data_IF_156397120640
#
_entry.id   IF_156397120640
#
_cell.length_a   1.000
_cell.length_b   1.000
_cell.length_c   1.000
_cell.angle_alpha   90.00
_cell.angle_beta   90.00
_cell.angle_gamma   90.00
#
_symmetry.space_group_name_H-M   'P 1'
#
loop_
_entity.id
_entity.type
_entity.pdbx_description
1 polymer ?
#
# COMPACT_ATOMS: atom_id res chain seq x y z
N UNK A 1 -33.74 -52.74 22.26
CA UNK A 1 -33.30 -51.18 22.53
C UNK A 1 -32.02 -51.10 22.32
N UNK A 2 -31.40 -50.59 21.90
CA UNK A 2 -29.91 -50.49 21.12
C UNK A 2 -29.33 -49.55 22.09
N UNK A 3 -28.62 -50.00 23.13
CA UNK A 3 -27.74 -48.78 23.74
C UNK A 3 -26.33 -48.68 23.36
N UNK A 4 -26.14 -47.04 23.09
CA UNK A 4 -24.73 -46.50 22.22
C UNK A 4 -23.96 -46.09 24.12
N UNK A 5 -22.63 -46.62 23.72
CA UNK A 5 -21.64 -46.25 24.92
C UNK A 5 -20.50 -45.32 23.83
N UNK A 6 -20.17 -43.95 24.22
CA UNK A 6 -19.17 -43.58 23.80
C UNK A 6 -18.14 -43.29 25.13
N UNK A 7 -16.80 -44.16 24.68
CA UNK A 7 -15.64 -44.29 25.46
C UNK A 7 -14.77 -43.49 24.66
N UNK A 8 -14.26 -42.31 24.88
CA UNK A 8 -13.33 -41.54 24.61
C UNK A 8 -11.88 -41.90 25.53
N UNK A 9 -10.82 -42.59 24.38
CA UNK A 9 -9.59 -43.03 24.53
C UNK A 9 -8.71 -41.78 24.81
N UNK A 10 -7.72 -41.55 25.47
CA UNK A 10 -6.82 -40.94 25.55
C UNK A 10 -6.34 -39.80 24.28
N UNK A 11 -6.23 -38.32 24.49
CA UNK A 11 -5.35 -37.57 24.08
C UNK A 11 -4.00 -37.70 23.55
N UNK A 12 -3.43 -37.67 22.89
CA UNK A 12 -2.62 -37.33 22.28
C UNK A 12 -1.74 -36.08 22.21
N UNK A 13 -1.06 -35.47 23.23
CA UNK A 13 -0.93 -33.55 22.96
C UNK A 13 -0.21 -33.61 22.18
N UNK A 14 1.05 -34.19 21.47
CA UNK A 14 1.47 -33.68 20.89
C UNK A 14 1.20 -33.64 19.20
N UNK A 15 0.29 -34.23 18.57
CA UNK A 15 -0.45 -34.28 17.41
C UNK A 15 -1.91 -33.42 17.05
N UNK A 16 -2.53 -33.44 18.18
CA UNK A 16 -3.42 -32.70 18.10
C UNK A 16 -5.12 -33.46 17.41
N UNK A 17 -4.34 -34.96 17.60
CA UNK A 17 -5.49 -36.20 16.86
C UNK A 17 -6.55 -36.58 17.95
N UNK A 18 -7.63 -36.40 18.06
CA UNK A 18 -8.59 -37.29 18.62
C UNK A 18 -9.48 -38.13 17.76
N UNK A 19 -9.18 -39.58 18.50
CA UNK A 19 -9.57 -40.84 17.89
C UNK A 19 -11.20 -40.77 18.69
N UNK A 20 -12.46 -41.35 18.25
CA UNK A 20 -13.64 -41.12 19.05
C UNK A 20 -13.89 -43.07 18.21
N UNK A 21 -14.07 -44.17 19.38
CA UNK A 21 -14.76 -45.38 18.71
C UNK A 21 -15.44 -44.79 19.47
N UNK A 22 -16.67 -45.27 18.29
CA UNK A 22 -18.28 -45.47 18.53
C UNK A 22 -18.71 -47.25 18.97
N UNK A 23 -19.37 -47.39 19.88
CA UNK A 23 -19.34 -49.41 20.16
C UNK A 23 -20.60 -49.32 20.13
N UNK A 24 -21.12 -50.17 19.11
CA UNK A 24 -22.80 -50.36 19.07
C UNK A 24 -22.94 -51.59 19.17
N UNK A 25 -23.64 -51.86 20.83
CA UNK A 25 -23.80 -53.37 21.15
C UNK A 25 -25.21 -53.96 20.65
N UNK A 26 -25.65 -54.48 20.02
CA UNK A 26 -26.92 -55.42 19.91
C UNK A 26 -26.80 -56.89 20.28
N UNK A 27 -27.89 -57.51 21.22
CA UNK A 27 -27.71 -58.68 21.38
C UNK A 27 -26.52 -59.76 22.07
N UNK A 28 -25.91 -58.75 22.80
CA UNK A 28 -24.29 -59.22 24.06
C UNK A 28 -23.42 -59.51 22.59
N UNK A 29 -23.04 -59.27 21.43
CA UNK A 29 -22.02 -59.30 20.19
C UNK A 29 -21.70 -58.04 20.04
N UNK A 30 -20.54 -57.75 20.60
CA UNK A 30 -19.72 -56.50 20.42
C UNK A 30 -18.97 -56.36 19.08
N UNK A 31 -19.60 -55.68 18.10
CA UNK A 31 -18.51 -56.06 16.92
C UNK A 31 -18.51 -54.28 16.27
N UNK A 32 -16.69 -54.34 16.05
CA UNK A 32 -16.08 -53.38 15.62
C UNK A 32 -16.06 -52.62 14.28
N UNK A 33 -17.18 -51.72 14.06
CA UNK A 33 -17.00 -50.73 12.99
C UNK A 33 -16.24 -49.60 12.96
N UNK A 34 -14.72 -49.81 12.69
CA UNK A 34 -14.07 -48.70 12.04
C UNK A 34 -14.69 -48.13 10.88
N UNK A 35 -14.97 -46.78 11.21
CA UNK A 35 -15.51 -45.83 10.03
C UNK A 35 -14.82 -44.71 10.02
N UNK A 36 -13.72 -44.49 8.64
CA UNK A 36 -13.68 -42.90 8.37
C UNK A 36 -12.72 -41.85 8.79
N UNK A 37 -11.30 -41.15 8.84
CA UNK A 37 -10.50 -40.54 9.17
C UNK A 37 -11.17 -39.71 8.50
N UNK A 38 -12.00 -38.50 9.48
CA UNK A 38 -12.48 -37.43 8.61
C UNK A 38 -11.39 -36.11 8.84
N UNK A 39 -10.51 -35.79 8.04
CA UNK A 39 -9.35 -34.51 7.68
C UNK A 39 -10.33 -33.85 7.74
N UNK A 40 -10.86 -32.92 8.56
CA UNK A 40 -11.77 -31.73 8.10
C UNK A 40 -11.00 -30.60 9.99
N UNK A 41 -9.94 -30.17 9.79
CA UNK A 41 -9.58 -28.75 10.43
C UNK A 41 -9.17 -27.64 8.73
N UNK A 42 -10.01 -27.23 8.61
CA UNK A 42 -9.70 -25.96 7.79
C UNK A 42 -9.34 -25.50 9.14
N UNK A 43 -8.30 -24.79 9.67
CA UNK A 43 -7.25 -23.34 10.20
C UNK A 43 -6.95 -23.07 8.48
N UNK A 44 -8.03 -22.01 8.73
CA UNK A 44 -7.55 -20.81 7.88
C UNK A 44 -6.51 -20.01 8.51
N UNK A 45 -5.42 -20.05 9.20
CA UNK A 45 -4.57 -19.71 9.35
C UNK A 45 -4.11 -18.63 8.54
N UNK A 46 -4.85 -17.70 8.83
CA UNK A 46 -4.39 -16.59 8.25
C UNK A 46 -2.93 -16.20 8.61
N UNK A 47 -2.16 -15.73 7.58
CA UNK A 47 -0.47 -14.86 8.12
C UNK A 47 -1.56 -13.70 8.56
N UNK A 48 -0.86 -13.87 9.75
CA UNK A 48 -0.31 -12.34 10.29
C UNK A 48 0.73 -12.19 10.03
N UNK A 49 0.06 -11.08 8.83
CA UNK A 49 0.87 -10.11 7.79
C UNK A 49 1.90 -9.58 8.66
N UNK A 50 3.20 -10.00 9.44
CA UNK A 50 3.66 -9.28 10.26
C UNK A 50 4.28 -8.08 9.22
N UNK A 51 3.24 -6.86 9.31
CA UNK A 51 3.91 -5.47 8.95
C UNK A 51 5.00 -5.52 9.39
N UNK A 52 6.50 -5.28 8.73
CA UNK A 52 7.40 -4.86 9.12
C UNK A 52 7.79 -3.48 9.38
N UNK A 53 7.73 -3.62 11.05
CA UNK A 53 7.45 -1.55 11.54
C UNK A 53 8.34 -1.00 11.41
N UNK A 54 8.88 -0.16 10.55
CA UNK A 54 9.79 0.58 9.79
C UNK A 54 9.30 1.74 10.81
N UNK A 55 10.59 2.59 11.12
CA UNK A 55 10.38 3.78 11.06
C UNK A 55 10.03 4.92 10.91
N UNK A 56 8.99 5.47 10.48
CA UNK A 56 8.77 6.13 9.58
C UNK A 56 9.17 7.74 9.87
N UNK A 57 10.89 7.97 8.63
CA UNK A 57 11.33 9.68 9.45
C UNK A 57 10.10 10.41 8.88
N UNK A 58 10.41 11.91 9.79
CA UNK A 58 9.69 13.09 9.64
C UNK A 58 10.07 13.44 8.07
N UNK A 59 9.11 14.41 7.65
CA UNK A 59 9.70 15.29 6.41
C UNK A 59 11.11 15.78 6.13
N UNK A 60 11.29 16.56 6.93
CA UNK A 60 12.66 17.80 7.67
C UNK A 60 13.68 16.30 7.56
N UNK A 61 13.87 15.53 8.08
CA UNK A 61 14.79 14.26 8.28
C UNK A 61 15.29 13.54 6.74
N UNK A 62 13.74 13.55 6.09
CA UNK A 62 13.97 13.18 4.02
C UNK A 62 14.65 14.10 3.56
N UNK A 63 14.27 15.55 4.02
CA UNK A 63 14.60 16.49 2.73
C UNK A 63 16.43 17.00 3.03
N UNK A 64 16.46 17.39 4.96
CA UNK A 64 17.56 17.38 5.44
C UNK A 64 18.02 18.74 5.52
N UNK A 65 16.52 20.04 5.38
CA UNK A 65 16.75 21.28 5.24
C UNK A 65 16.07 21.72 7.00
N UNK A 66 15.66 21.16 7.72
CA UNK A 66 15.00 21.52 8.66
C UNK A 66 13.66 22.20 9.05
N UNK A 67 13.58 22.29 7.47
CA UNK A 67 12.10 23.07 7.52
C UNK A 67 11.16 23.00 7.59
N UNK A 68 11.18 21.37 7.28
CA UNK A 68 9.34 20.45 7.89
C UNK A 68 9.75 19.36 9.17
N UNK A 69 10.85 19.79 9.76
CA UNK A 69 11.07 18.76 11.16
C UNK A 69 9.60 18.96 11.91
N UNK A 70 9.55 17.11 12.52
CA UNK A 70 8.05 17.27 13.46
C UNK A 70 7.24 16.92 12.34
N UNK A 71 7.19 17.39 10.97
CA UNK A 71 5.97 16.60 9.99
C UNK A 71 5.85 14.88 9.74
N UNK A 72 5.18 14.08 10.68
CA UNK A 72 5.61 12.81 10.33
C UNK A 72 4.42 12.72 8.94
N UNK A 73 4.43 11.33 8.66
CA UNK A 73 3.76 11.16 7.33
C UNK A 73 2.16 10.68 7.58
N UNK A 74 1.31 11.26 6.79
CA UNK A 74 0.16 10.81 6.68
C UNK A 74 0.22 8.83 6.79
N UNK A 75 -0.85 8.06 7.08
CA UNK A 75 -0.68 6.75 6.98
C UNK A 75 -1.55 6.24 5.47
N UNK A 76 -1.79 6.97 5.02
CA UNK A 76 -2.38 7.01 3.15
C UNK A 76 -1.52 6.80 2.14
N UNK A 77 -2.07 6.25 1.05
CA UNK A 77 -1.38 5.81 0.02
C UNK A 77 -2.23 6.18 -0.91
N UNK A 78 -3.22 6.72 -1.18
CA UNK A 78 -3.89 7.57 -2.47
C UNK A 78 -4.44 8.88 -2.12
N UNK A 79 -4.41 9.96 -3.01
CA UNK A 79 -5.81 11.11 -2.90
C UNK A 79 -6.75 10.86 -3.93
N UNK A 80 -7.40 11.79 -3.03
CA UNK A 80 -8.70 12.06 -3.57
C UNK A 80 -9.18 13.24 -4.07
N UNK A 81 -9.55 13.68 -5.33
CA UNK A 81 -9.59 15.14 -6.40
C UNK A 81 -11.63 15.00 -5.79
N UNK A 82 -12.52 13.99 -5.18
CA UNK A 82 -13.63 13.48 -5.60
C UNK A 82 -14.69 14.88 -5.03
N UNK A 83 -14.57 15.72 -4.18
CA UNK A 83 -14.98 16.81 -3.58
C UNK A 83 -15.05 17.92 -5.16
N UNK A 84 -14.33 18.21 -6.11
CA UNK A 84 -14.24 18.90 -7.35
C UNK A 84 -15.23 18.13 -8.41
N UNK A 85 -15.73 18.93 -9.49
CA UNK A 85 -15.72 18.64 -10.39
C UNK A 85 -15.24 19.79 -11.49
N UNK A 86 -16.01 18.81 -13.09
CA UNK A 86 -15.39 19.54 -14.02
C UNK A 86 -13.34 19.13 -14.43
N UNK A 87 -12.84 19.83 -15.19
CA UNK A 87 -11.28 20.25 -15.26
C UNK A 87 -10.82 20.75 -14.04
N UNK A 88 -9.59 19.97 -13.41
CA UNK A 88 -8.84 20.05 -12.44
C UNK A 88 -7.51 20.66 -12.48
N UNK A 89 -6.61 21.01 -12.15
CA UNK A 89 -5.02 20.91 -12.47
C UNK A 89 -4.61 21.05 -11.06
N UNK A 90 -3.25 19.96 -11.25
CA UNK A 90 -2.45 19.83 -9.91
C UNK A 90 -1.18 19.83 -10.76
N UNK A 91 -0.73 20.58 -9.99
CA UNK A 91 0.87 20.96 -10.47
C UNK A 91 1.98 20.00 -9.34
N UNK A 92 2.98 19.31 -9.52
CA UNK A 92 3.95 18.67 -9.43
C UNK A 92 5.13 19.30 -9.42
N UNK A 93 6.21 19.20 -8.15
CA UNK A 93 7.36 19.71 -8.31
C UNK A 93 8.79 19.29 -7.86
N UNK A 94 9.53 18.95 -8.72
CA UNK A 94 10.09 18.02 -7.57
C UNK A 94 11.45 18.83 -6.92
N UNK A 95 11.18 18.19 -5.65
CA UNK A 95 11.92 18.71 -4.51
C UNK A 95 12.92 18.21 -3.90
N UNK A 96 13.35 17.00 -4.42
CA UNK A 96 14.90 16.36 -3.61
C UNK A 96 14.86 15.23 -4.70
N UNK A 97 16.17 14.76 -4.80
CA UNK A 97 16.36 13.43 -5.89
C UNK A 97 18.09 13.16 -5.33
N UNK A 98 18.02 11.89 -4.51
CA UNK A 98 19.26 11.43 -4.71
C UNK A 98 20.22 10.82 -5.61
N UNK A 99 21.29 11.13 -5.74
CA UNK A 99 21.67 10.84 -7.23
C UNK A 99 22.03 9.56 -7.29
N UNK A 100 21.62 8.19 -7.00
CA UNK A 100 21.91 6.88 -6.93
C UNK A 100 21.37 6.33 -8.07
N UNK A 101 20.19 6.67 -7.73
CA UNK A 101 19.22 6.03 -8.84
C UNK A 101 18.22 7.27 -10.00
N UNK A 102 18.62 8.53 -9.54
CA UNK A 102 18.06 9.57 -10.40
C UNK A 102 17.58 9.27 -11.84
N UNK A 103 18.79 9.50 -12.00
CA UNK A 103 18.86 8.94 -14.22
C UNK A 103 17.72 7.86 -14.36
N UNK A 104 17.70 6.91 -13.34
CA UNK A 104 16.67 6.24 -13.89
C UNK A 104 14.96 5.97 -12.98
N UNK A 105 15.22 6.91 -12.25
CA UNK A 105 13.93 6.74 -11.44
C UNK A 105 12.48 7.61 -12.60
N UNK A 106 11.59 7.36 -12.49
CA UNK A 106 9.93 7.57 -13.01
C UNK A 106 9.34 7.25 -12.46
N UNK A 107 9.10 8.30 -11.64
CA UNK A 107 7.74 8.85 -11.26
C UNK A 107 6.49 9.36 -11.48
N UNK A 108 5.30 8.65 -11.11
CA UNK A 108 3.87 9.14 -12.28
C UNK A 108 2.82 8.55 -10.59
N UNK A 109 1.03 9.39 -11.70
CA UNK A 109 0.42 8.76 -11.04
C UNK A 109 -0.23 7.39 -11.14
N UNK A 110 -1.18 6.75 -10.84
CA UNK A 110 -1.52 4.85 -10.96
C UNK A 110 -3.41 5.96 -10.68
N UNK A 111 -4.26 5.04 -11.73
CA UNK A 111 -5.47 5.25 -11.22
C UNK A 111 -5.68 3.79 -9.42
N UNK A 112 -5.95 4.05 -8.66
CA UNK A 112 -6.51 3.54 -7.29
C UNK A 112 -7.24 2.51 -7.74
N UNK A 113 -8.32 2.20 -8.29
CA UNK A 113 -9.16 0.93 -9.13
C UNK A 113 -8.73 0.32 -9.68
N UNK A 114 -7.14 0.86 -10.80
CA UNK A 114 -7.07 -0.10 -11.62
C UNK A 114 -5.28 0.43 -11.58
N UNK A 115 -3.97 -0.30 -11.10
CA UNK A 115 -3.06 0.36 -10.82
C UNK A 115 -1.95 0.18 -12.56
N UNK A 116 -2.81 -0.96 -13.24
CA UNK A 116 -2.61 -0.80 -14.83
C UNK A 116 -2.19 0.31 -15.55
N UNK A 117 -3.05 1.72 -14.83
CA UNK A 117 -3.36 2.94 -15.48
C UNK A 117 -2.36 3.82 -14.68
N UNK A 118 -0.98 3.74 -15.89
CA UNK A 118 0.03 4.83 -15.38
C UNK A 118 0.14 6.35 -16.18
N UNK A 119 0.26 7.58 -15.15
CA UNK A 119 0.76 8.50 -15.91
C UNK A 119 2.15 8.84 -15.59
N UNK A 120 3.00 8.92 -15.74
CA UNK A 120 4.43 9.23 -15.68
C UNK A 120 4.50 10.63 -15.83
N UNK A 121 5.19 10.90 -14.61
CA UNK A 121 5.23 12.99 -14.28
C UNK A 121 6.63 13.16 -15.20
N UNK A 122 7.44 12.57 -13.68
CA UNK A 122 8.99 12.95 -13.78
C UNK A 122 9.51 11.64 -14.71
N UNK A 123 10.62 11.49 -14.82
CA UNK A 123 11.62 10.64 -15.55
C UNK A 123 13.24 11.57 -15.15
N UNK A 124 13.76 10.34 -15.48
CA UNK A 124 15.73 10.59 -14.93
C UNK A 124 16.51 11.61 -15.40
N UNK A 125 16.04 12.51 -16.43
CA UNK A 125 16.20 13.49 -17.13
C UNK A 125 15.93 15.02 -16.56
N UNK A 126 14.95 14.73 -15.48
CA UNK A 126 14.03 15.89 -15.11
C UNK A 126 15.07 16.25 -13.61
N UNK A 127 14.95 17.11 -13.19
CA UNK A 127 15.75 17.90 -12.21
C UNK A 127 15.21 18.43 -11.24
N UNK A 128 15.77 18.29 -9.73
CA UNK A 128 15.37 19.34 -8.74
C UNK A 128 15.08 20.85 -8.89
N UNK A 129 13.46 20.93 -8.70
CA UNK A 129 12.83 22.25 -9.21
C UNK A 129 11.97 22.50 -10.77
N UNK A 130 12.30 21.59 -11.62
CA UNK A 130 11.53 21.01 -12.62
C UNK A 130 9.84 20.47 -11.66
N UNK A 131 9.05 21.15 -12.95
CA UNK A 131 7.37 21.06 -12.71
C UNK A 131 6.74 20.73 -14.02
N UNK A 132 5.21 20.30 -13.08
CA UNK A 132 4.64 19.60 -14.38
C UNK A 132 2.86 20.03 -14.23
N UNK A 133 2.24 20.42 -14.84
CA UNK A 133 1.04 20.62 -14.72
C UNK A 133 0.33 19.15 -15.13
N UNK A 134 -0.63 18.31 -14.07
CA UNK A 134 -1.26 17.04 -14.60
C UNK A 134 -2.74 17.63 -14.85
N UNK A 135 -3.42 17.78 -15.74
CA UNK A 135 -5.09 18.04 -15.84
C UNK A 135 -5.49 17.04 -15.88
N UNK A 136 -6.85 17.31 -14.99
CA UNK A 136 -7.43 15.87 -14.47
C UNK A 136 -9.24 16.44 -15.47
N UNK A 137 -9.69 15.57 -15.98
CA UNK A 137 -11.15 16.16 -16.16
C UNK A 137 -11.82 14.97 -15.85
N UNK A 138 -12.94 15.28 -14.55
CA UNK A 138 -13.23 14.37 -13.31
C UNK A 138 -14.84 13.69 -14.04
N UNK A 139 -15.01 14.79 -14.60
CA UNK A 139 -16.71 13.95 -15.40
C UNK A 139 -16.11 12.68 -16.42
N UNK A 140 -15.15 12.90 -16.95
CA UNK A 140 -14.83 12.04 -18.08
C UNK A 140 -14.01 10.83 -17.03
N UNK A 141 -13.61 11.21 -15.65
CA UNK A 141 -12.13 10.24 -14.98
C UNK A 141 -10.88 10.11 -15.81
N UNK A 142 -10.46 11.48 -16.68
CA UNK A 142 -9.28 11.26 -17.45
C UNK A 142 -8.33 12.04 -16.54
N UNK A 143 -6.92 11.94 -16.84
CA UNK A 143 -5.96 12.74 -16.81
C UNK A 143 -4.48 12.76 -18.07
N UNK A 144 -4.23 13.62 -17.71
CA UNK A 144 -3.03 14.01 -19.19
C UNK A 144 -1.85 15.28 -18.59
N UNK A 145 -0.49 15.30 -18.85
CA UNK A 145 0.15 16.57 -19.00
C UNK A 145 0.31 17.66 -20.29
N UNK A 146 -0.03 18.20 -20.23
CA UNK A 146 0.55 19.28 -21.30
C UNK A 146 -0.77 19.43 -21.92
N UNK A 147 -0.69 19.76 -23.53
CA UNK A 147 -1.91 19.76 -24.37
C UNK A 147 -2.78 18.70 -24.91
N UNK A 148 -3.83 18.62 -24.69
CA UNK A 148 -4.93 17.25 -25.32
C UNK A 148 -4.16 17.36 -26.64
N UNK A 149 -4.03 15.54 -27.04
CA UNK A 149 -3.81 15.22 -27.90
C UNK A 149 -2.54 15.80 -28.83
N UNK A 150 -1.40 16.41 -28.22
CA UNK A 150 -0.05 16.49 -28.96
C UNK A 150 0.81 15.63 -28.16
N UNK A 151 1.95 15.63 -29.16
CA UNK A 151 3.15 14.58 -29.33
C UNK A 151 4.11 15.88 -28.35
N UNK A 152 4.60 15.10 -27.46
CA UNK A 152 5.77 16.32 -26.47
C UNK A 152 6.80 15.09 -26.33
N UNK A 153 8.28 15.95 -26.29
CA UNK A 153 8.93 15.37 -26.35
C UNK A 153 9.76 14.02 -24.68
N UNK A 154 8.59 14.41 -24.02
CA UNK A 154 8.50 13.26 -22.53
C UNK A 154 7.47 12.57 -22.73
N UNK A 155 7.94 11.65 -22.60
CA UNK A 155 7.02 10.52 -22.60
C UNK A 155 5.82 10.59 -21.90
N UNK A 156 4.43 10.27 -22.98
CA UNK A 156 3.74 10.47 -21.66
C UNK A 156 2.58 11.84 -21.65
N UNK A 157 3.06 13.01 -21.98
CA UNK A 157 2.53 14.38 -22.22
C UNK A 157 1.91 14.59 -23.95
N UNK A 158 0.73 15.24 -23.28
CA UNK A 158 -0.33 15.13 -24.51
C UNK A 158 -0.90 13.81 -24.89
N UNK A 159 -0.30 12.32 -23.62
CA UNK A 159 -1.47 10.94 -23.66
C UNK A 159 -2.50 11.17 -22.50
N UNK A 160 -3.97 10.99 -23.05
CA UNK A 160 -5.01 11.18 -22.23
C UNK A 160 -4.89 9.57 -21.01
N UNK A 161 -5.13 9.57 -20.24
CA UNK A 161 -5.14 8.21 -19.15
C UNK A 161 -6.00 8.30 -18.57
N UNK A 162 -7.25 7.09 -18.20
CA UNK A 162 -7.73 6.25 -17.80
C UNK A 162 -7.63 6.68 -16.14
N UNK A 163 -7.52 7.67 -15.12
CA UNK A 163 -6.91 7.84 -13.92
C UNK A 163 -8.24 8.13 -12.76
N UNK A 164 -8.90 8.12 -13.25
CA UNK A 164 -10.72 8.54 -12.03
C UNK A 164 -9.66 10.41 -11.39
N UNK A 165 -10.63 10.05 -10.41
CA UNK A 165 -10.95 10.96 -9.24
C UNK A 165 -9.77 10.67 -7.56
N UNK A 166 -9.80 9.27 -8.02
CA UNK A 166 -8.59 8.26 -6.49
C UNK A 166 -7.43 8.01 -7.73
N UNK A 167 -6.26 8.33 -6.94
CA UNK A 167 -5.19 8.19 -7.59
C UNK A 167 -3.82 7.76 -6.56
N UNK A 168 -3.34 6.92 -6.66
CA UNK A 168 -1.82 6.85 -5.97
C UNK A 168 -0.55 7.47 -6.65
N UNK A 169 0.40 6.63 -5.79
CA UNK A 169 1.74 7.49 -6.87
C UNK A 169 2.44 6.21 -7.03
N UNK A 170 3.42 5.83 -7.90
CA UNK A 170 4.32 5.04 -8.62
C UNK A 170 5.40 5.57 -8.51
N UNK A 171 6.66 4.82 -8.27
CA UNK A 171 8.00 5.39 -8.64
C UNK A 171 8.72 3.80 -9.07
N UNK A 172 9.34 3.86 -10.53
CA UNK A 172 10.18 2.72 -11.02
C UNK A 172 11.46 3.16 -12.10
N UNK A 173 11.79 2.37 -10.96
CA UNK A 173 13.41 2.47 -10.58
C UNK A 173 13.94 1.12 -11.61
N UNK A 174 13.26 0.45 -12.21
CA UNK A 174 13.68 -1.04 -12.59
C UNK A 174 14.82 -1.07 -14.18
N UNK A 175 14.96 -0.25 -14.30
CA UNK A 175 15.87 0.33 -15.63
C UNK A 175 17.27 0.37 -15.15
N UNK A 176 17.32 0.90 -13.49
CA UNK A 176 18.70 0.73 -12.88
C UNK A 176 19.56 -0.55 -13.33
N UNK A 177 19.32 -1.41 -13.27
CA UNK A 177 20.21 -3.12 -12.83
C UNK A 177 20.54 -3.06 -11.45
N UNK A 178 20.00 -2.04 -10.62
CA UNK A 178 20.85 -2.11 -9.17
C UNK A 178 20.15 -2.52 -8.07
N UNK A 179 18.90 -3.67 -8.55
CA UNK A 179 18.26 -3.80 -7.46
C UNK A 179 16.77 -2.64 -7.32
N UNK A 180 16.25 -1.95 -8.32
CA UNK A 180 15.41 -1.29 -8.43
C UNK A 180 14.34 -1.74 -8.65
N UNK A 181 13.34 -1.31 -8.83
CA UNK A 181 11.72 -1.86 -9.21
C UNK A 181 10.54 -0.88 -9.10
N UNK A 182 9.50 -1.62 -9.54
CA UNK A 182 8.39 -0.73 -9.67
C UNK A 182 7.17 -0.92 -8.08
N UNK A 183 8.01 0.69 -7.66
CA UNK A 183 6.61 0.59 -5.89
C UNK A 183 5.49 1.26 -6.22
N UNK A 184 4.81 1.15 -5.59
CA UNK A 184 3.47 1.73 -5.39
C UNK A 184 3.42 2.18 -3.88
N UNK A 185 2.76 3.46 -4.08
CA UNK A 185 2.47 4.26 -2.43
C UNK A 185 1.57 3.20 -1.75
N UNK A 186 0.74 2.23 -2.63
CA UNK A 186 -0.01 1.09 -1.79
C UNK A 186 0.70 0.10 -1.04
N UNK A 187 0.90 -0.47 -0.36
CA UNK A 187 2.18 -1.31 0.19
C UNK A 187 1.92 -2.93 -0.02
N UNK A 188 0.30 -2.51 -0.28
CA UNK A 188 0.00 -4.16 -0.76
C UNK A 188 -0.26 -4.64 -2.04
N UNK A 189 0.18 -3.58 -3.14
CA UNK A 189 0.58 -3.51 -4.50
C UNK A 189 2.71 -4.01 -4.75
N UNK A 190 2.82 -3.38 -3.50
CA UNK A 190 4.06 -4.18 -3.22
C UNK A 190 4.82 -5.29 -3.06
N UNK A 191 4.40 -6.90 -4.07
CA UNK A 191 4.62 -7.92 -3.83
C UNK A 191 5.69 -8.40 -3.58
N UNK A 192 5.49 -9.97 -3.78
CA UNK A 192 7.30 -10.36 -4.37
C UNK A 192 8.34 -10.32 -3.41
N UNK A 193 9.17 -10.13 -3.79
CA UNK A 193 10.71 -9.87 -3.05
C UNK A 193 10.63 -8.73 -1.92
N UNK A 194 9.87 -7.76 -2.21
CA UNK A 194 9.00 -6.47 -1.12
C UNK A 194 8.17 -6.52 0.27
N UNK A 195 7.72 -7.96 0.07
CA UNK A 195 6.83 -8.76 1.09
C UNK A 195 6.19 -7.49 1.73
N UNK A 196 5.47 -6.54 0.62
CA UNK A 196 4.48 -5.59 1.08
C UNK A 196 5.20 -4.36 2.28
N UNK A 197 6.42 -3.85 2.12
CA UNK A 197 6.98 -3.34 2.59
C UNK A 197 6.48 -1.43 1.76
N UNK A 198 6.85 -0.34 2.63
CA UNK A 198 6.05 0.66 2.36
C UNK A 198 6.92 1.17 1.51
N UNK A 199 7.15 2.03 0.49
CA UNK A 199 8.09 2.80 -0.93
C UNK A 199 7.93 3.94 -0.73
N UNK A 200 6.90 4.43 -0.41
CA UNK A 200 6.51 5.82 -0.28
C UNK A 200 5.66 6.60 0.95
N UNK A 201 5.93 7.62 1.17
CA UNK A 201 5.44 8.60 2.81
C UNK A 201 4.31 9.63 1.64
N UNK A 202 3.65 9.71 2.12
CA UNK A 202 2.69 11.08 1.63
C UNK A 202 2.58 11.78 3.16
N UNK A 203 2.66 13.02 3.44
CA UNK A 203 2.99 14.08 4.50
C UNK A 203 2.18 15.11 3.70
N UNK A 204 1.47 15.67 4.99
CA UNK A 204 -0.12 16.82 4.62
C UNK A 204 0.90 18.08 4.89
N UNK A 205 0.99 19.18 4.40
CA UNK A 205 2.07 19.96 4.54
C UNK A 205 1.38 21.41 4.14
N UNK A 206 0.16 21.36 4.23
CA UNK A 206 -1.28 22.76 3.64
C UNK A 206 -0.60 23.95 4.57
N UNK A 207 -0.72 23.41 5.98
CA UNK A 207 -0.88 24.34 7.38
C UNK A 207 0.54 25.15 7.33
N UNK A 208 1.77 24.38 6.64
CA UNK A 208 3.12 24.88 6.55
C UNK A 208 3.54 26.25 5.81
N UNK A 209 3.59 27.02 6.79
CA UNK A 209 3.69 28.73 6.36
C UNK A 209 4.88 28.67 5.73
N UNK A 210 5.42 29.67 4.80
CA UNK A 210 6.95 29.74 4.02
C UNK A 210 7.14 28.60 2.76
N UNK A 211 6.50 27.81 2.80
CA UNK A 211 6.94 26.94 2.17
C UNK A 211 7.16 27.34 0.63
N UNK A 212 7.86 27.22 -0.27
CA UNK A 212 8.12 27.39 -1.88
C UNK A 212 7.18 26.83 -2.69
N UNK A 213 6.12 27.51 -3.36
CA UNK A 213 5.41 27.06 -4.02
C UNK A 213 4.05 27.05 -3.32
N UNK A 214 3.91 27.32 -2.26
CA UNK A 214 2.19 26.74 -1.65
C UNK A 214 1.90 25.85 -1.79
N UNK A 215 2.82 24.56 -1.54
CA UNK A 215 2.56 22.75 -1.46
C UNK A 215 1.45 22.36 -0.50
N UNK A 216 0.51 21.67 -1.10
CA UNK A 216 -0.10 21.09 -0.20
C UNK A 216 -0.06 19.56 0.43
N UNK A 217 0.62 18.63 -0.19
CA UNK A 217 1.32 17.60 0.13
C UNK A 217 2.62 17.24 -0.40
N UNK A 218 3.44 16.62 0.29
CA UNK A 218 4.64 16.18 -0.15
C UNK A 218 4.48 14.19 -0.10
N UNK A 219 5.26 13.80 -0.93
CA UNK A 219 5.56 12.32 -1.48
C UNK A 219 6.75 12.44 -1.66
N UNK A 220 7.11 11.54 -0.95
CA UNK A 220 8.71 10.74 -0.54
C UNK A 220 8.71 9.63 -1.20
N UNK A 221 9.64 9.11 -1.98
CA UNK A 221 9.72 7.80 -2.32
C UNK A 221 11.18 6.91 -1.64
N UNK A 222 10.92 5.47 -1.67
CA UNK A 222 12.12 4.93 -1.39
C UNK A 222 12.19 3.66 -3.07
N UNK A 223 13.81 3.67 -3.70
CA UNK A 223 14.07 3.51 -4.54
C UNK A 223 14.88 1.86 -4.93
N UNK A 224 14.77 1.49 -3.83
CA UNK A 224 15.59 -0.02 -3.69
C UNK A 224 14.84 -1.06 -2.92
N UNK A 225 14.50 -1.96 -3.55
CA UNK A 225 13.65 -3.39 -3.48
C UNK A 225 14.53 -3.73 -1.84
N UNK A 226 13.67 -4.20 -0.62
CA UNK A 226 14.02 -4.91 0.28
C UNK A 226 14.64 -6.22 -0.15
N UNK A 227 16.35 -6.09 -0.02
CA UNK A 227 16.57 -6.99 -0.35
C UNK A 227 16.99 -7.99 1.15
N UNK A 228 16.46 -8.98 1.34
CA UNK A 228 16.20 -9.61 2.80
C UNK A 228 17.24 -10.20 3.28
N UNK A 229 18.40 -10.16 1.99
CA UNK A 229 19.93 -11.27 2.22
C UNK A 229 21.36 -9.90 2.51
N UNK A 230 20.44 -9.20 2.11
CA UNK A 230 21.93 -7.86 2.15
C UNK A 230 21.46 -6.47 3.03
N UNK A 231 20.21 -6.40 3.13
CA UNK A 231 19.79 -5.28 3.83
C UNK A 231 19.91 -4.18 2.89
N UNK A 232 19.61 -4.12 1.54
CA UNK A 232 19.56 -2.65 0.55
C UNK A 232 18.94 -1.77 0.58
N UNK A 233 17.94 -1.69 1.81
CA UNK A 233 16.60 -0.69 1.98
C UNK A 233 17.33 -0.20 3.12
N UNK A 234 17.65 1.03 3.22
CA UNK A 234 17.90 2.23 4.24
C UNK A 234 16.61 2.55 4.82
N UNK A 235 15.72 3.02 3.87
CA UNK A 235 14.59 3.75 3.93
C UNK A 235 14.55 4.82 4.82
N UNK A 236 15.40 5.67 4.09
CA UNK A 236 15.49 7.38 4.64
C UNK A 236 14.33 8.01 3.33
N UNK A 237 14.11 7.57 2.88
CA UNK A 237 13.04 8.32 1.54
C UNK A 237 12.95 9.23 1.12
N UNK A 238 14.38 9.76 0.36
CA UNK A 238 15.38 10.81 -0.10
C UNK A 238 15.62 10.32 -1.09
N UNK A 239 15.19 9.68 -2.09
CA UNK A 239 15.51 8.83 -3.44
C UNK A 239 14.68 9.66 -4.38
N UNK A 240 13.16 9.93 -4.03
CA UNK A 240 12.73 10.72 -5.17
C UNK A 240 11.65 11.79 -4.05
N UNK A 241 11.87 12.99 -3.62
CA UNK A 241 11.15 13.83 -2.82
C UNK A 241 10.20 14.81 -4.37
N UNK A 242 8.76 14.70 -3.93
CA UNK A 242 7.44 15.59 -4.92
C UNK A 242 6.94 16.00 -4.01
N UNK A 243 6.84 17.51 -4.17
CA UNK A 243 5.67 18.15 -4.11
C UNK A 243 4.86 18.63 -4.71
N UNK A 244 3.30 18.71 -4.12
CA UNK A 244 2.42 18.85 -4.85
C UNK A 244 1.33 20.18 -4.37
N UNK A 245 0.83 20.76 -5.20
CA UNK A 245 -0.15 22.02 -5.17
C UNK A 245 -1.05 21.89 -6.12
N UNK A 246 -2.23 21.58 -5.46
CA UNK A 246 -3.70 21.56 -5.88
C UNK A 246 -4.33 22.70 -6.18
N UNK A 247 -5.03 22.93 -6.83
CA UNK A 247 -6.24 24.37 -7.17
C UNK A 247 -7.88 23.72 -6.66
N UNK A 248 -8.09 22.23 -6.60
CA UNK A 248 -8.87 21.19 -6.15
C UNK A 248 -8.26 20.87 -4.59
N UNK A 249 -9.53 21.05 -3.65
CA UNK A 249 -9.45 20.72 -2.67
C UNK A 249 -8.69 18.91 -2.36
N UNK A 250 -7.75 18.43 -2.06
CA UNK A 250 -7.21 17.53 -1.78
C UNK A 250 -7.94 17.02 -0.63
N UNK A 251 -8.65 15.63 -0.32
CA UNK A 251 -9.42 15.06 0.16
C UNK A 251 -7.95 14.01 1.04
N UNK A 252 -7.51 13.81 2.31
CA UNK A 252 -7.24 12.50 2.53
C UNK A 252 -7.80 11.59 3.28
N UNK A 253 -8.07 10.62 3.13
CA UNK A 253 -9.42 9.58 2.44
C UNK A 253 -8.97 8.70 4.54
N UNK A 254 -9.50 8.93 5.44
CA UNK A 254 -9.04 8.37 6.31
C UNK A 254 -9.53 6.85 6.37
N UNK A 255 -8.80 6.14 6.60
CA UNK A 255 -9.21 4.45 6.81
C UNK A 255 -10.19 4.02 7.07
N UNK A 256 -11.12 3.49 6.58
CA UNK A 256 -12.75 2.84 7.02
C UNK A 256 -12.31 2.74 8.34
N UNK A 257 -13.31 3.50 9.24
CA UNK A 257 -13.74 2.63 10.71
C UNK A 257 -13.90 1.81 10.57
N UNK A 258 -14.74 1.28 9.76
CA UNK A 258 -15.03 -0.54 9.85
C UNK A 258 -13.53 -1.38 10.21
N UNK A 259 -12.39 -1.10 10.11
CA UNK A 259 -11.23 -1.53 10.30
C UNK A 259 -11.48 -1.42 12.07
N UNK A 260 -11.53 -0.33 12.90
CA UNK A 260 -11.60 -0.20 14.06
C UNK A 260 -12.56 -0.84 15.15
N UNK A 261 -14.08 -0.70 13.68
CA UNK A 261 -15.20 -1.46 14.53
C UNK A 261 -15.06 -3.35 14.56
N UNK A 262 -14.55 -3.49 13.41
CA UNK A 262 -14.00 -5.08 13.58
C UNK A 262 -12.98 -5.16 14.45
N UNK A 263 -12.10 -4.59 14.64
CA UNK A 263 -11.04 -4.72 16.39
C UNK A 263 -11.66 -4.73 17.16
N UNK A 264 -12.74 -3.45 17.79
CA UNK A 264 -12.87 -3.37 18.78
C UNK A 264 -14.48 -4.64 19.05
N UNK A 265 -15.19 -4.90 17.77
CA UNK A 265 -16.09 -6.02 18.00
C UNK A 265 -15.54 -7.23 18.05
N UNK A 266 -14.39 -7.51 17.73
CA UNK A 266 -13.62 -8.35 18.34
C UNK A 266 -12.83 -8.69 19.89
N UNK A 267 -12.79 -7.73 20.68
CA UNK A 267 -12.49 -7.37 22.03
C UNK A 267 -14.02 -7.51 23.09
N UNK A 268 -15.08 -7.40 22.41
CA UNK A 268 -16.45 -7.51 22.75
C UNK A 268 -16.52 -9.45 22.79
N UNK A 269 -15.93 -9.42 21.68
CA UNK A 269 -16.58 -11.07 21.70
C UNK A 269 -16.28 -11.93 22.60
N UNK A 270 -14.58 -11.18 22.46
CA UNK A 270 -13.51 -11.88 23.55
C UNK A 270 -13.82 -11.96 24.85
N UNK A 271 -14.70 -10.62 25.45
CA UNK A 271 -15.06 -10.69 26.64
C UNK A 271 -16.55 -11.45 27.53
N UNK A 272 -17.63 -12.05 26.12
CA UNK A 272 -18.26 -13.22 26.66
C UNK A 272 -17.91 -14.55 26.95
N UNK A 273 -16.51 -14.71 27.45
CA UNK A 273 -16.11 -15.93 27.92
C UNK A 273 -15.83 -16.11 28.96
N UNK A 274 -16.89 -15.42 29.89
CA UNK A 274 -16.77 -15.67 31.77
C UNK A 274 -17.82 -16.32 31.98
#
# INVERSE_FOLDING_TARGET
MAMVIFVAEKLNREQNEFTIVICIARGGIMRQVCLFTICSVLALSLPAMATIMIDKPDLGDVLGDGQFDGIGPSDQYYLSLSDASGIQTVEFSLLGEEAGFAKWNRMGIYDHADPSKTLEIFRGEDTVGDSFVVTFDLDKGQAWIGDKGKKHKHKGKGKTISIGSEFGFYLDSGDSGNNGGLFYSESSLNTDADLGVPHALIFDIEEVENVVGNLDIAIAFEDLKINARNGSFDGDYNDMVVGMSSTANIIIVPEPATMALLGFGYLIFLRKKK
#
